data_IF_078965200253
#
_entry.id   IF_078965200253
#
_cell.length_a   1.000
_cell.length_b   1.000
_cell.length_c   1.000
_cell.angle_alpha   90.00
_cell.angle_beta   90.00
_cell.angle_gamma   90.00
#
_symmetry.space_group_name_H-M   'P 1'
#
loop_
_entity.id
_entity.type
_entity.pdbx_description
1 polymer ?
#
# COMPACT_ATOMS: atom_id res chain seq x y z
N UNK A 1 7.55 22.28 -4.50
CA UNK A 1 6.82 21.56 -5.58
C UNK A 1 5.95 20.01 -4.44
N UNK A 2 5.28 19.73 -3.79
CA UNK A 2 4.89 18.52 -3.06
C UNK A 2 5.06 17.09 -3.93
N UNK A 3 5.73 16.68 -3.14
CA UNK A 3 5.87 15.04 -4.19
C UNK A 3 4.23 14.46 -3.97
N UNK A 4 4.21 14.00 -4.63
CA UNK A 4 3.06 12.69 -5.14
C UNK A 4 3.01 11.75 -5.84
N UNK A 5 1.51 10.89 -5.52
CA UNK A 5 1.78 9.70 -6.58
C UNK A 5 0.56 9.65 -6.65
N UNK A 6 0.97 8.86 -8.33
CA UNK A 6 -0.72 8.50 -8.66
C UNK A 6 -0.35 7.12 -10.21
N UNK A 7 -2.11 6.76 -9.61
CA UNK A 7 -1.62 5.08 -10.49
C UNK A 7 -2.69 4.85 -10.95
N UNK A 8 -3.02 4.47 -12.31
CA UNK A 8 -4.03 4.05 -13.50
C UNK A 8 -3.51 2.46 -13.81
N UNK A 9 -4.81 1.97 -13.50
CA UNK A 9 -4.91 0.59 -14.06
C UNK A 9 -5.75 0.46 -14.33
N UNK A 10 -5.33 -0.48 -15.72
CA UNK A 10 -6.81 -0.71 -16.94
C UNK A 10 -7.50 -1.73 -16.54
N UNK A 11 -9.10 -1.60 -15.89
CA UNK A 11 -9.66 -2.42 -15.28
C UNK A 11 -9.74 -3.45 -15.89
N UNK A 12 -9.78 -3.90 -17.63
CA UNK A 12 -10.11 -5.10 -18.14
C UNK A 12 -8.62 -5.62 -17.64
N UNK A 13 -7.63 -5.16 -17.62
CA UNK A 13 -6.58 -6.03 -16.99
C UNK A 13 -6.62 -7.06 -15.80
N UNK A 14 -7.98 -7.30 -14.77
CA UNK A 14 -8.08 -7.87 -14.21
C UNK A 14 -7.86 -9.41 -14.58
N UNK A 15 -7.27 -10.06 -14.00
CA UNK A 15 -7.43 -11.68 -13.80
C UNK A 15 -7.00 -12.90 -12.70
N UNK A 16 -7.84 -13.76 -12.39
CA UNK A 16 -7.51 -14.64 -11.13
C UNK A 16 -7.59 -15.78 -11.86
N UNK A 17 -7.16 -16.05 -13.02
CA UNK A 17 -6.84 -17.41 -13.32
C UNK A 17 -7.38 -18.03 -14.64
N UNK A 18 -8.72 -17.78 -14.46
CA UNK A 18 -10.44 -18.25 -14.31
C UNK A 18 -11.06 -17.66 -15.76
N UNK A 19 -10.59 -18.04 -17.27
CA UNK A 19 -11.24 -17.19 -17.95
C UNK A 19 -12.96 -16.52 -17.38
N UNK A 20 -13.89 -17.78 -17.22
CA UNK A 20 -15.32 -17.45 -17.24
C UNK A 20 -15.35 -16.08 -15.99
N UNK A 21 -14.81 -16.40 -14.56
CA UNK A 21 -14.76 -15.53 -13.64
C UNK A 21 -14.22 -14.60 -14.35
N UNK A 22 -13.02 -14.04 -14.77
CA UNK A 22 -12.76 -12.95 -15.28
C UNK A 22 -13.24 -12.05 -16.48
N UNK A 23 -14.22 -13.11 -17.15
CA UNK A 23 -15.17 -12.41 -17.80
C UNK A 23 -16.30 -12.05 -17.19
N UNK A 24 -16.70 -12.23 -16.09
CA UNK A 24 -17.61 -11.95 -15.12
C UNK A 24 -17.22 -11.03 -14.87
N UNK A 25 -15.92 -10.69 -14.16
CA UNK A 25 -15.50 -9.45 -13.33
C UNK A 25 -15.39 -8.30 -13.82
N UNK A 26 -15.29 -8.74 -15.84
CA UNK A 26 -15.38 -7.28 -16.07
C UNK A 26 -16.85 -6.98 -17.15
N UNK A 27 -17.83 -7.40 -16.49
CA UNK A 27 -19.20 -7.09 -16.99
C UNK A 27 -19.85 -5.71 -16.37
N UNK A 28 -20.76 -5.59 -16.77
CA UNK A 28 -21.82 -4.18 -15.97
C UNK A 28 -22.16 -5.32 -15.02
N UNK A 29 -22.11 -6.37 -14.23
CA UNK A 29 -22.26 -7.07 -13.29
C UNK A 29 -21.95 -6.75 -12.37
N UNK A 30 -20.40 -6.20 -12.46
CA UNK A 30 -18.85 -6.27 -11.68
C UNK A 30 -18.37 -5.15 -11.68
N UNK A 31 -16.80 -5.31 -12.28
CA UNK A 31 -16.33 -3.59 -12.80
C UNK A 31 -16.91 -2.89 -13.61
N UNK A 32 -17.56 -3.13 -14.21
CA UNK A 32 -18.45 -2.85 -16.10
C UNK A 32 -17.63 -2.11 -16.67
N UNK A 33 -15.92 -2.37 -16.78
CA UNK A 33 -14.69 -2.61 -17.96
C UNK A 33 -15.18 -1.33 -19.11
N UNK A 34 -16.45 -1.47 -19.51
CA UNK A 34 -16.28 -0.95 -21.00
C UNK A 34 -16.97 0.96 -20.50
N UNK A 35 -17.75 0.89 -19.77
CA UNK A 35 -18.07 2.22 -18.82
C UNK A 35 -16.88 3.09 -18.22
N UNK A 36 -16.25 2.21 -17.34
CA UNK A 36 -15.45 2.70 -16.29
C UNK A 36 -13.63 1.86 -16.58
N UNK A 37 -13.17 2.13 -17.81
CA UNK A 37 -11.95 1.62 -18.35
C UNK A 37 -10.46 1.53 -17.08
N UNK A 38 -11.10 2.51 -16.04
CA UNK A 38 -9.67 2.63 -15.54
C UNK A 38 -10.05 2.31 -13.69
N UNK A 39 -9.59 2.03 -13.12
CA UNK A 39 -9.28 2.25 -11.75
C UNK A 39 -8.17 3.21 -11.24
N UNK A 40 -8.15 4.31 -10.41
CA UNK A 40 -7.39 5.23 -10.50
C UNK A 40 -7.17 5.55 -8.97
N UNK A 41 -5.46 5.96 -8.40
CA UNK A 41 -5.55 6.20 -7.25
C UNK A 41 -5.09 7.36 -7.45
N UNK A 42 -4.77 8.15 -6.07
CA UNK A 42 -3.86 9.14 -5.88
C UNK A 42 -3.88 10.20 -4.62
N UNK A 43 -2.44 10.37 -4.25
CA UNK A 43 -1.98 10.45 -2.76
C UNK A 43 -2.57 11.89 -2.38
N UNK A 44 -2.72 12.00 -1.18
CA UNK A 44 -3.54 13.26 -0.60
C UNK A 44 -1.83 13.66 0.30
N UNK A 45 -1.08 13.02 0.64
CA UNK A 45 -0.03 12.93 1.51
C UNK A 45 0.41 12.16 1.65
N UNK A 46 1.57 12.20 2.70
CA UNK A 46 2.21 10.92 4.21
C UNK A 46 2.10 11.71 5.28
N UNK A 47 2.15 10.35 5.89
CA UNK A 47 2.03 10.40 7.52
C UNK A 47 3.03 9.49 7.55
N UNK A 48 4.38 9.54 7.87
CA UNK A 48 5.33 8.54 8.63
C UNK A 48 4.93 7.87 10.10
N UNK A 49 5.40 6.23 9.96
CA UNK A 49 5.16 5.38 11.12
C UNK A 49 5.96 5.59 11.62
N UNK A 50 6.44 6.33 13.03
CA UNK A 50 7.78 5.81 13.79
C UNK A 50 8.13 4.22 13.61
N UNK A 51 9.43 3.72 13.68
CA UNK A 51 9.38 2.36 13.59
C UNK A 51 9.24 2.46 15.37
N UNK A 52 8.23 0.71 15.77
CA UNK A 52 8.08 0.51 17.02
C UNK A 52 9.78 0.86 18.21
N UNK A 53 10.78 -0.27 17.63
CA UNK A 53 11.78 0.07 17.97
C UNK A 53 12.51 1.67 18.45
N UNK A 54 12.56 2.37 17.32
CA UNK A 54 12.81 3.89 17.39
C UNK A 54 12.08 4.35 19.15
N UNK A 55 10.63 3.83 19.13
CA UNK A 55 9.68 4.51 19.45
C UNK A 55 10.42 4.31 21.41
N UNK A 56 11.22 3.36 21.38
CA UNK A 56 11.53 2.74 23.02
C UNK A 56 12.99 3.25 23.27
N UNK A 57 13.87 3.69 22.33
CA UNK A 57 14.90 4.53 22.12
C UNK A 57 14.16 6.16 22.21
N UNK A 58 13.81 6.80 21.73
CA UNK A 58 12.60 8.14 21.85
C UNK A 58 12.35 8.18 23.19
N UNK A 59 11.84 7.26 24.03
CA UNK A 59 11.36 7.78 25.39
C UNK A 59 13.02 7.77 26.34
N UNK A 60 13.72 6.44 26.27
CA UNK A 60 14.88 7.18 27.04
C UNK A 60 15.63 8.22 26.71
N UNK A 61 15.75 8.74 25.33
CA UNK A 61 15.94 9.85 25.10
C UNK A 61 15.56 11.04 25.73
N UNK A 62 14.37 11.39 25.88
CA UNK A 62 13.36 12.26 26.59
C UNK A 62 13.25 11.93 27.83
N UNK A 63 13.71 11.15 28.43
CA UNK A 63 13.73 10.88 30.46
C UNK A 63 14.89 11.32 30.51
N UNK A 64 16.07 11.85 29.77
CA UNK A 64 17.26 12.03 30.35
C UNK A 64 17.81 11.29 31.79
N UNK A 65 18.79 10.06 30.89
CA UNK A 65 19.27 9.05 31.95
C UNK A 65 20.44 9.66 32.40
N UNK A 66 20.68 10.51 33.81
CA UNK A 66 21.23 10.02 34.80
C UNK A 66 20.81 9.03 35.62
N UNK A 67 21.09 7.69 35.17
CA UNK A 67 21.07 6.02 36.10
C UNK A 67 22.58 6.19 35.90
N UNK A 68 23.16 6.18 37.05
CA UNK A 68 24.88 5.98 36.87
C UNK A 68 25.19 4.55 36.78
N UNK A 69 26.16 4.46 35.83
CA UNK A 69 27.32 3.54 36.08
C UNK A 69 27.03 1.97 36.26
N UNK A 70 28.19 1.32 35.15
CA UNK A 70 28.46 0.01 34.80
C UNK A 70 27.23 -1.04 34.15
N UNK A 71 26.89 -0.51 32.89
CA UNK A 71 26.56 -1.37 32.05
C UNK A 71 27.50 -1.38 30.60
N UNK A 72 28.26 -2.39 30.56
CA UNK A 72 29.14 -2.30 29.73
C UNK A 72 28.48 -2.23 28.09
N UNK A 73 29.32 -1.52 27.14
CA UNK A 73 28.95 -0.89 26.18
C UNK A 73 29.05 -1.60 25.13
N UNK A 74 27.14 -1.44 24.97
CA UNK A 74 26.26 -1.43 23.90
C UNK A 74 26.60 -0.60 23.22
N UNK A 75 27.22 -0.85 22.40
CA UNK A 75 27.99 -0.58 20.82
C UNK A 75 26.54 -0.44 19.95
N UNK A 76 25.60 0.77 20.13
CA UNK A 76 24.72 0.89 19.54
C UNK A 76 25.00 0.99 17.54
N UNK A 77 25.25 0.16 17.14
CA UNK A 77 25.35 0.12 15.97
C UNK A 77 25.37 1.93 15.15
N UNK A 78 26.13 2.67 15.00
CA UNK A 78 26.29 3.92 14.47
C UNK A 78 25.53 4.12 12.82
N UNK A 79 24.65 3.20 12.29
CA UNK A 79 23.87 3.38 11.30
C UNK A 79 22.26 3.26 11.60
N UNK A 80 21.65 3.84 11.99
CA UNK A 80 20.35 3.74 11.27
C UNK A 80 20.32 4.05 10.15
N UNK A 81 20.45 2.94 8.90
CA UNK A 81 20.27 3.41 7.69
C UNK A 81 18.65 4.26 7.41
N UNK A 82 19.20 5.69 6.92
CA UNK A 82 17.76 6.59 6.70
C UNK A 82 16.91 6.57 5.33
N UNK A 83 17.04 5.18 5.29
CA UNK A 83 16.43 4.14 4.44
C UNK A 83 15.59 3.02 4.63
N UNK A 84 15.36 2.80 5.40
CA UNK A 84 13.93 1.74 6.15
C UNK A 84 12.55 2.36 6.49
N UNK A 85 12.19 3.31 5.71
CA UNK A 85 10.85 4.05 6.17
C UNK A 85 9.94 3.12 5.75
N UNK A 86 8.81 3.19 7.08
CA UNK A 86 7.98 2.88 7.10
C UNK A 86 6.92 4.48 6.91
N UNK A 87 5.79 4.36 6.03
CA UNK A 87 4.52 5.69 6.26
C UNK A 87 3.48 4.67 5.76
N UNK A 88 2.47 5.52 6.04
CA UNK A 88 1.19 5.81 5.42
C UNK A 88 1.15 6.92 4.27
N UNK A 89 1.11 6.33 3.13
CA UNK A 89 0.52 6.97 1.70
C UNK A 89 -1.17 7.38 1.84
N UNK A 90 -1.23 8.29 2.59
CA UNK A 90 -2.92 8.84 2.53
C UNK A 90 -3.20 9.25 1.22
N UNK A 91 -4.45 8.28 0.96
CA UNK A 91 -4.58 8.95 -0.57
C UNK A 91 -6.78 8.40 -0.73
N UNK A 92 -6.63 8.47 -2.44
CA UNK A 92 -7.82 8.50 -2.70
C UNK A 92 -7.95 7.28 -3.73
N UNK A 93 -9.00 6.20 -3.77
CA UNK A 93 -9.09 5.22 -4.62
C UNK A 93 -10.42 5.14 -5.54
N UNK A 94 -10.45 5.48 -6.69
CA UNK A 94 -11.65 5.34 -7.38
C UNK A 94 -11.74 4.11 -8.31
N UNK A 95 -13.04 3.82 -7.97
CA UNK A 95 -13.36 2.14 -8.23
C UNK A 95 -14.89 2.65 -8.86
N UNK A 96 -14.84 2.14 -10.48
CA UNK A 96 -16.43 1.85 -10.92
C UNK A 96 -16.92 3.80 -10.91
N UNK A 97 -16.08 4.55 -10.88
CA UNK A 97 -16.33 5.83 -10.91
C UNK A 97 -17.19 6.34 -9.66
N UNK A 98 -16.83 5.56 -8.03
CA UNK A 98 -17.07 6.14 -6.51
C UNK A 98 -15.32 6.20 -6.67
N UNK A 99 -15.04 6.76 -5.93
CA UNK A 99 -14.18 7.91 -5.24
C UNK A 99 -14.23 7.39 -3.58
N UNK A 100 -13.61 6.79 -3.00
CA UNK A 100 -13.13 6.57 -1.31
C UNK A 100 -11.69 6.77 -0.98
N UNK A 101 -11.72 7.35 0.30
CA UNK A 101 -10.24 7.30 0.90
C UNK A 101 -9.74 5.96 1.18
N UNK A 102 -8.35 5.89 1.17
CA UNK A 102 -7.58 4.36 1.00
C UNK A 102 -6.22 4.96 1.30
N UNK A 103 -6.33 4.40 2.38
CA UNK A 103 -4.57 4.69 2.91
C UNK A 103 -3.37 3.52 2.71
N UNK A 104 -2.82 3.53 1.80
CA UNK A 104 -1.79 2.54 1.63
C UNK A 104 -0.82 2.67 2.53
N UNK A 105 -0.35 1.34 3.42
CA UNK A 105 0.96 1.40 4.57
C UNK A 105 2.39 0.86 3.61
N UNK A 106 3.02 1.57 3.43
CA UNK A 106 4.13 1.34 2.14
C UNK A 106 5.29 0.68 3.13
N UNK A 107 6.14 -0.03 2.94
CA UNK A 107 7.39 -0.05 3.48
C UNK A 107 8.42 -0.07 2.15
N UNK A 108 9.52 1.11 2.59
CA UNK A 108 10.73 1.22 1.71
C UNK A 108 11.24 -0.16 1.65
N UNK A 109 11.78 -0.78 0.29
CA UNK A 109 12.35 -1.68 0.56
C UNK A 109 13.80 -1.14 0.45
N UNK A 110 14.33 0.04 0.11
CA UNK A 110 15.89 0.54 -0.10
C UNK A 110 16.20 0.84 -1.79
N UNK A 111 16.91 1.67 -2.14
CA UNK A 111 17.75 2.63 -2.85
C UNK A 111 19.31 1.70 -3.91
N UNK A 112 18.70 1.59 -4.77
CA UNK A 112 19.74 0.71 -5.53
C UNK A 112 20.14 1.20 -7.15
N UNK A 113 21.66 1.69 -6.91
CA UNK A 113 21.87 1.91 -8.75
C UNK A 113 22.14 0.77 -9.29
N UNK A 114 21.82 0.84 -10.55
CA UNK A 114 21.71 -0.57 -11.18
C UNK A 114 22.76 0.12 -12.22
N UNK A 115 23.60 -1.33 -13.22
CA UNK A 115 24.31 -1.13 -14.15
C UNK A 115 24.48 -0.04 -14.99
N UNK A 116 23.50 -0.21 -15.39
CA UNK A 116 22.87 1.14 -16.66
C UNK A 116 23.13 2.82 -16.00
N UNK A 117 23.67 3.15 -14.67
CA UNK A 117 23.60 3.64 -13.95
C UNK A 117 22.09 4.80 -13.37
N UNK A 118 21.11 3.73 -13.58
CA UNK A 118 19.95 4.48 -12.90
C UNK A 118 19.72 4.44 -11.79
N UNK A 119 18.88 5.13 -10.98
CA UNK A 119 18.53 5.05 -9.22
C UNK A 119 17.21 4.39 -9.21
N UNK A 120 16.91 3.08 -9.02
CA UNK A 120 16.14 2.27 -8.84
C UNK A 120 15.62 2.17 -7.29
N UNK A 121 14.06 2.41 -7.08
CA UNK A 121 13.86 2.05 -5.55
C UNK A 121 12.40 1.19 -5.13
N UNK A 122 12.76 0.01 -4.31
CA UNK A 122 12.09 -0.61 -4.25
C UNK A 122 11.00 -0.30 -3.44
N UNK A 123 10.21 -0.69 -3.27
CA UNK A 123 8.60 -0.52 -1.88
C UNK A 123 7.63 -1.60 -2.30
N UNK A 124 7.11 -1.93 -1.13
CA UNK A 124 5.87 -2.43 -1.63
C UNK A 124 5.13 -1.82 -0.70
N UNK A 125 3.83 -2.05 -0.43
CA UNK A 125 2.43 -1.59 0.16
C UNK A 125 0.87 -2.33 0.28
N UNK A 126 0.63 -1.80 1.47
CA UNK A 126 -0.82 -2.85 1.51
C UNK A 126 -2.08 -1.96 1.90
N UNK A 127 -3.11 -2.53 1.69
CA UNK A 127 -4.44 -1.80 2.53
C UNK A 127 -5.64 -2.67 2.27
N UNK A 128 -6.47 -2.75 3.14
CA UNK A 128 -7.72 -3.36 2.97
C UNK A 128 -9.26 -2.29 2.40
N UNK A 129 -9.80 -2.68 1.60
CA UNK A 129 -11.30 -1.87 1.11
C UNK A 129 -12.33 -3.02 1.50
N UNK A 130 -13.25 -2.53 1.36
CA UNK A 130 -14.54 -3.29 1.30
C UNK A 130 -15.42 -3.08 -0.08
N UNK A 131 -15.75 -4.25 -0.99
CA UNK A 131 -16.20 -4.05 -2.26
C UNK A 131 -17.62 -3.11 -2.47
N UNK A 132 -18.10 -3.55 -1.64
CA UNK A 132 -19.50 -2.88 -1.29
C UNK A 132 -19.28 -1.57 -1.30
N UNK A 133 -18.59 -0.58 -0.76
CA UNK A 133 -18.31 0.75 -0.58
C UNK A 133 -18.26 1.44 -1.81
N UNK A 134 -17.72 0.49 -2.85
CA UNK A 134 -17.88 0.60 -4.75
C UNK A 134 -18.65 0.50 -5.21
N UNK A 135 -19.99 -0.10 -4.79
CA UNK A 135 -20.88 -0.99 -4.83
C UNK A 135 -20.92 -1.94 -5.76
N UNK A 136 -19.94 -2.87 -5.64
CA UNK A 136 -19.61 -3.95 -5.90
C UNK A 136 -20.10 -4.96 -5.07
N UNK A 137 -21.56 -5.30 -5.54
CA UNK A 137 -22.37 -5.75 -4.32
C UNK A 137 -22.82 -7.54 -4.96
N UNK A 138 -22.43 -7.59 -6.33
CA UNK A 138 -23.00 -9.22 -6.98
C UNK A 138 -22.53 -10.10 -5.67
N UNK A 139 -23.16 -11.24 -5.56
CA UNK A 139 -22.91 -11.98 -4.68
C UNK A 139 -24.03 -13.20 -5.21
N UNK A 140 -23.52 -14.56 -4.78
CA UNK A 140 -24.77 -15.89 -5.25
C UNK A 140 -24.52 -16.31 -3.35
N UNK A 141 -25.90 -16.53 -3.00
CA UNK A 141 -26.08 -17.00 -1.50
C UNK A 141 -25.53 -18.53 -1.86
N UNK A 142 -24.95 -19.08 -0.67
CA UNK A 142 -25.10 -20.75 -0.59
C UNK A 142 -25.83 -21.38 0.27
N UNK A 143 -26.28 -22.71 0.13
CA UNK A 143 -27.44 -23.41 0.81
C UNK A 143 -27.06 -23.56 1.91
N UNK A 144 -25.45 -23.58 2.25
CA UNK A 144 -24.83 -23.60 3.73
C UNK A 144 -25.29 -22.74 4.81
N UNK A 145 -25.80 -21.14 4.06
CA UNK A 145 -25.71 -19.82 4.40
C UNK A 145 -24.50 -19.22 4.09
N UNK A 146 -24.55 -18.12 4.44
CA UNK A 146 -23.31 -16.68 3.65
C UNK A 146 -23.83 -16.88 2.23
N UNK A 147 -22.05 -16.17 1.85
CA UNK A 147 -22.25 -15.81 0.75
C UNK A 147 -20.59 -16.11 -0.36
N UNK A 148 -20.97 -16.28 -1.45
CA UNK A 148 -19.53 -16.81 -2.48
C UNK A 148 -18.55 -16.43 -2.24
N UNK A 149 -18.67 -14.57 -2.22
CA UNK A 149 -17.16 -13.68 -2.32
C UNK A 149 -17.93 -12.90 -1.23
N UNK A 150 -16.28 -12.92 -0.24
CA UNK A 150 -15.69 -12.22 0.52
C UNK A 150 -16.30 -10.53 0.29
N UNK A 151 -16.72 -9.63 1.24
CA UNK A 151 -16.66 -8.12 1.16
C UNK A 151 -15.25 -7.44 1.54
N UNK A 152 -14.51 -7.84 1.93
CA UNK A 152 -13.56 -7.31 2.03
C UNK A 152 -12.38 -7.86 0.86
N UNK A 153 -11.68 -6.72 0.02
CA UNK A 153 -10.41 -7.12 -0.67
C UNK A 153 -9.26 -6.52 -0.23
N UNK A 154 -7.88 -7.44 -0.06
CA UNK A 154 -6.58 -7.26 0.48
C UNK A 154 -5.94 -6.74 -0.83
N UNK A 155 -5.28 -5.45 -0.70
CA UNK A 155 -4.34 -5.18 -1.58
C UNK A 155 -3.34 -5.08 -1.34
N UNK A 156 -2.73 -5.81 -2.01
CA UNK A 156 -1.04 -6.00 -2.20
C UNK A 156 -0.44 -5.26 -3.16
N UNK A 157 0.81 -4.52 -3.37
CA UNK A 157 1.42 -3.77 -4.47
C UNK A 157 3.23 -4.32 -3.88
N UNK A 158 3.83 -4.29 -4.78
CA UNK A 158 5.24 -4.62 -4.80
C UNK A 158 5.73 -4.06 -6.06
N UNK A 159 6.75 -2.83 -6.16
CA UNK A 159 7.14 -2.14 -7.04
C UNK A 159 8.71 -1.90 -6.98
N UNK A 160 9.06 -1.09 -8.37
CA UNK A 160 9.93 -0.67 -8.47
C UNK A 160 9.82 0.56 -9.06
N UNK A 161 10.74 2.23 -8.74
CA UNK A 161 10.47 3.24 -9.50
C UNK A 161 12.20 3.70 -10.04
N UNK A 162 12.21 4.23 -11.11
CA UNK A 162 12.82 4.48 -11.65
C UNK A 162 12.99 6.17 -11.08
N UNK A 163 14.38 6.64 -10.83
CA UNK A 163 14.21 8.14 -11.25
C UNK A 163 14.56 8.82 -11.97
N UNK A 164 13.30 9.89 -12.30
CA UNK A 164 13.77 10.29 -13.97
C UNK A 164 14.75 11.92 -13.82
N UNK A 165 14.86 12.23 -15.21
CA UNK A 165 16.09 12.66 -14.86
C UNK A 165 15.61 14.32 -14.57
#
# INVERSE_FOLDING_TARGET
MASSVTATIAAASITTGHGDRDAHLRSPDFLDVERYPTLEYRSTGIRWEPDRNEAIFYWARLRGNRLGRRAGAVTVPEQVDRASGRFVLTGELTVKGVTRPVDLRVEFGGARRDPFGNDIFGFSATAEIEREDYGLVWNVALDSGGVLVGRTVAIEIAGEAIRQP
#
